data_IF_606196358153
#
_entry.id   IF_606196358153
#
_cell.length_a   1.000
_cell.length_b   1.000
_cell.length_c   1.000
_cell.angle_alpha   90.00
_cell.angle_beta   90.00
_cell.angle_gamma   90.00
#
_symmetry.space_group_name_H-M   'P 1'
#
loop_
_entity.id
_entity.type
_entity.pdbx_description
1 polymer ?
#
# COMPACT_ATOMS: atom_id res chain seq x y z
N UNK A 1 -78.45 20.52 0.35
CA UNK A 1 -77.66 19.58 0.93
C UNK A 1 -77.14 18.94 -0.25
N UNK A 2 -75.66 19.18 -0.68
CA UNK A 2 -75.20 18.90 -1.61
C UNK A 2 -73.94 18.02 -0.61
N UNK A 3 -73.83 16.84 -1.45
CA UNK A 3 -72.82 15.88 -0.36
C UNK A 3 -73.30 14.26 -1.25
N UNK A 4 -72.63 13.66 -1.33
CA UNK A 4 -71.27 13.61 -1.94
C UNK A 4 -71.18 11.83 -2.73
N UNK A 5 -71.12 11.96 -3.99
CA UNK A 5 -70.99 10.64 -4.46
C UNK A 5 -69.90 10.07 -5.01
N UNK A 6 -69.14 8.65 -4.22
CA UNK A 6 -67.94 8.83 -4.72
C UNK A 6 -67.64 7.97 -6.28
N UNK A 7 -66.48 8.91 -6.36
CA UNK A 7 -65.78 8.74 -7.53
C UNK A 7 -65.37 7.53 -7.87
N UNK A 8 -65.62 6.89 -8.85
CA UNK A 8 -64.88 5.30 -8.97
C UNK A 8 -63.34 5.34 -9.18
N UNK A 9 -62.33 4.70 -8.50
CA UNK A 9 -60.58 4.36 -8.44
C UNK A 9 -60.75 3.41 -10.22
N UNK A 10 -59.66 4.64 -11.18
CA UNK A 10 -59.09 3.80 -12.00
C UNK A 10 -58.86 2.91 -12.18
N UNK A 11 -58.68 1.72 -12.86
CA UNK A 11 -58.40 0.34 -13.03
C UNK A 11 -56.91 0.63 -13.77
N UNK A 12 -56.33 -0.40 -13.26
CA UNK A 12 -54.80 -0.38 -13.80
C UNK A 12 -54.24 -0.53 -15.14
N UNK A 13 -53.68 0.02 -16.03
CA UNK A 13 -53.70 -0.24 -17.31
C UNK A 13 -53.00 -1.71 -17.37
N UNK A 14 -52.67 -2.39 -18.87
CA UNK A 14 -52.49 -3.44 -19.21
C UNK A 14 -50.69 -3.30 -19.24
N UNK A 15 -49.84 -3.68 -18.82
CA UNK A 15 -48.72 -3.56 -19.27
C UNK A 15 -48.59 -4.45 -20.09
N UNK A 16 -47.97 -4.41 -21.30
CA UNK A 16 -47.21 -5.06 -22.60
C UNK A 16 -46.25 -5.91 -21.83
N UNK A 17 -46.65 -7.12 -22.19
CA UNK A 17 -45.99 -8.32 -22.58
C UNK A 17 -44.73 -8.23 -23.54
N UNK A 18 -43.91 -8.32 -23.48
CA UNK A 18 -42.96 -8.72 -25.07
C UNK A 18 -42.97 -10.05 -25.51
N UNK A 19 -43.92 -9.96 -26.36
CA UNK A 19 -43.56 -11.35 -27.42
C UNK A 19 -42.35 -12.16 -27.60
N UNK A 20 -42.91 -13.43 -27.61
CA UNK A 20 -41.47 -14.81 -27.87
C UNK A 20 -41.12 -14.20 -29.22
N UNK A 21 -40.03 -14.25 -29.97
CA UNK A 21 -39.85 -14.28 -31.45
C UNK A 21 -38.24 -15.03 -31.81
N UNK A 22 -38.56 -16.11 -32.75
CA UNK A 22 -37.83 -17.47 -32.79
C UNK A 22 -36.47 -17.23 -33.28
N UNK A 23 -35.55 -18.11 -33.19
CA UNK A 23 -34.21 -18.52 -33.56
C UNK A 23 -34.49 -18.14 -35.11
N UNK A 24 -33.05 -17.87 -35.92
CA UNK A 24 -32.48 -19.11 -36.52
C UNK A 24 -31.02 -19.09 -36.42
N UNK A 25 -30.35 -20.72 -36.29
CA UNK A 25 -29.92 -20.89 -37.38
C UNK A 25 -28.04 -20.85 -37.79
N UNK A 26 -26.86 -21.27 -37.43
CA UNK A 26 -25.79 -21.43 -37.81
C UNK A 26 -24.35 -20.63 -38.62
N UNK A 27 -23.07 -20.59 -37.63
CA UNK A 27 -22.10 -20.53 -38.18
C UNK A 27 -21.50 -19.50 -39.42
N UNK A 28 -20.37 -19.64 -39.53
CA UNK A 28 -19.08 -20.06 -38.88
C UNK A 28 -17.66 -18.94 -38.57
N UNK A 29 -17.15 -19.10 -37.73
CA UNK A 29 -15.78 -18.41 -36.73
C UNK A 29 -15.14 -18.05 -38.63
N UNK A 30 -14.66 -16.49 -37.90
CA UNK A 30 -13.40 -16.44 -38.69
C UNK A 30 -11.86 -16.81 -38.24
N UNK A 31 -10.79 -17.28 -39.01
CA UNK A 31 -9.54 -17.71 -38.05
C UNK A 31 -8.71 -17.35 -37.46
N UNK A 32 -8.24 -17.59 -36.40
CA UNK A 32 -6.60 -17.32 -35.80
C UNK A 32 -5.60 -16.80 -37.17
N UNK A 33 -5.31 -15.57 -37.22
CA UNK A 33 -4.12 -14.96 -37.75
C UNK A 33 -2.99 -15.10 -36.99
N UNK A 34 -1.79 -15.62 -36.99
CA UNK A 34 -0.52 -15.75 -36.32
C UNK A 34 0.07 -14.09 -36.59
N UNK A 35 0.09 -13.20 -35.23
CA UNK A 35 0.54 -12.02 -35.64
C UNK A 35 2.03 -12.32 -35.64
N UNK A 36 3.00 -12.18 -36.77
CA UNK A 36 4.08 -12.07 -37.00
C UNK A 36 4.46 -10.91 -36.23
N UNK A 37 6.16 -10.72 -35.57
CA UNK A 37 6.30 -9.49 -34.90
C UNK A 37 7.05 -8.44 -35.83
N UNK A 38 6.19 -7.80 -36.73
CA UNK A 38 6.60 -6.78 -37.52
C UNK A 38 7.97 -5.90 -36.92
N UNK A 39 8.89 -5.97 -37.14
CA UNK A 39 10.34 -5.41 -36.79
C UNK A 39 10.34 -3.70 -37.43
N UNK A 40 9.68 -3.22 -37.38
CA UNK A 40 9.69 -1.75 -37.52
C UNK A 40 10.98 -1.19 -36.69
N UNK A 41 11.70 -1.18 -37.29
CA UNK A 41 13.34 -0.31 -36.79
C UNK A 41 13.32 0.88 -37.24
N UNK A 42 12.58 1.73 -36.70
CA UNK A 42 13.23 3.04 -36.69
C UNK A 42 13.85 3.45 -35.55
N UNK A 43 15.22 3.22 -35.34
CA UNK A 43 16.06 4.56 -35.02
C UNK A 43 17.30 4.18 -34.92
N UNK A 44 18.30 5.20 -35.88
CA UNK A 44 19.86 4.97 -35.97
C UNK A 44 20.36 5.57 -34.42
N UNK A 45 20.62 4.41 -33.67
CA UNK A 45 21.32 4.59 -32.70
C UNK A 45 22.21 3.86 -32.13
N UNK A 46 23.32 3.49 -32.94
CA UNK A 46 24.88 2.54 -32.18
C UNK A 46 25.01 3.09 -30.77
N UNK A 47 24.06 1.71 -30.56
CA UNK A 47 23.97 1.70 -28.89
C UNK A 47 25.15 0.65 -28.50
N UNK A 48 26.35 1.34 -27.97
CA UNK A 48 27.45 0.86 -27.32
C UNK A 48 26.86 -0.07 -26.33
N UNK A 49 27.03 -1.65 -26.56
CA UNK A 49 26.61 -2.40 -25.53
C UNK A 49 27.16 -2.15 -24.34
N UNK A 50 26.70 -1.82 -23.73
CA UNK A 50 26.82 -1.52 -21.84
C UNK A 50 27.00 -2.87 -21.27
N UNK A 51 28.45 -3.43 -21.36
CA UNK A 51 28.93 -4.44 -21.18
C UNK A 51 28.25 -5.19 -20.33
N UNK A 52 27.28 -6.41 -20.93
CA UNK A 52 27.58 -7.91 -19.80
C UNK A 52 28.21 -8.68 -20.56
N UNK A 53 30.08 -8.68 -19.88
CA UNK A 53 30.97 -9.86 -20.61
C UNK A 53 30.17 -11.02 -19.66
N UNK A 54 29.93 -12.35 -20.13
CA UNK A 54 29.70 -13.47 -19.80
C UNK A 54 30.87 -14.03 -18.77
N UNK A 55 30.78 -14.05 -17.20
CA UNK A 55 31.59 -14.41 -16.70
C UNK A 55 32.04 -15.59 -16.78
N UNK A 56 33.58 -16.32 -17.03
CA UNK A 56 33.88 -17.36 -17.23
C UNK A 56 33.89 -17.91 -15.67
N UNK A 57 33.41 -19.27 -15.80
CA UNK A 57 33.41 -20.00 -14.27
C UNK A 57 34.90 -19.92 -14.15
N UNK A 58 35.05 -19.30 -13.08
CA UNK A 58 36.73 -20.18 -12.61
C UNK A 58 36.16 -20.72 -11.12
N UNK A 59 36.68 -21.93 -11.32
CA UNK A 59 36.52 -23.13 -10.27
C UNK A 59 37.21 -22.62 -8.67
N UNK A 60 35.87 -23.10 -7.90
CA UNK A 60 35.90 -22.83 -6.43
C UNK A 60 37.28 -23.16 -5.70
N UNK A 61 38.45 -22.13 -5.49
CA UNK A 61 39.70 -22.63 -4.74
C UNK A 61 39.15 -22.46 -2.85
N UNK A 62 39.25 -23.21 -2.63
CA UNK A 62 38.50 -23.86 -1.25
C UNK A 62 39.96 -22.55 -0.17
N UNK A 63 39.32 -21.63 -0.08
CA UNK A 63 40.33 -20.47 1.01
C UNK A 63 39.99 -21.49 2.29
N UNK A 64 40.81 -22.06 2.99
CA UNK A 64 40.82 -22.52 4.41
C UNK A 64 40.89 -20.71 5.26
N UNK A 65 39.65 -21.02 6.36
CA UNK A 65 39.91 -19.26 6.68
C UNK A 65 41.09 -20.10 7.79
N UNK A 66 42.25 -19.53 7.92
CA UNK A 66 42.97 -19.13 9.09
C UNK A 66 42.34 -18.25 9.98
N UNK A 67 41.74 -18.74 11.23
CA UNK A 67 41.33 -18.13 12.50
C UNK A 67 42.43 -17.43 12.65
N UNK A 68 42.74 -16.11 12.45
CA UNK A 68 43.09 -15.19 13.16
C UNK A 68 42.55 -14.64 14.07
N UNK A 69 42.77 -14.61 15.54
CA UNK A 69 42.03 -13.98 16.49
C UNK A 69 41.96 -12.51 15.79
N UNK A 70 40.62 -12.38 16.58
CA UNK A 70 39.58 -10.89 16.59
C UNK A 70 40.59 -9.91 16.69
N UNK A 71 41.54 -9.89 17.62
CA UNK A 71 42.43 -9.00 18.17
C UNK A 71 43.49 -8.35 17.58
N UNK A 72 44.42 -9.34 16.64
CA UNK A 72 45.16 -9.05 15.71
C UNK A 72 44.84 -8.43 14.56
N UNK A 73 43.56 -9.11 14.09
CA UNK A 73 42.76 -8.09 13.14
C UNK A 73 42.65 -6.90 13.14
N UNK A 74 41.83 -6.50 14.59
CA UNK A 74 41.84 -5.10 14.71
C UNK A 74 43.11 -4.29 15.27
N UNK A 75 44.10 -4.66 15.37
CA UNK A 75 45.10 -4.41 15.63
C UNK A 75 45.71 -3.58 14.26
N UNK A 76 45.76 -4.45 13.33
CA UNK A 76 46.14 -4.34 12.30
C UNK A 76 45.08 -3.37 11.35
N UNK A 77 44.16 -3.31 12.04
CA UNK A 77 43.21 -2.18 10.84
C UNK A 77 43.07 -0.89 11.88
N UNK A 78 43.61 -1.00 12.76
CA UNK A 78 44.03 0.57 13.59
C UNK A 78 45.33 1.20 13.25
N UNK A 79 46.26 0.27 13.11
CA UNK A 79 47.81 1.19 12.63
C UNK A 79 47.64 1.17 11.44
N UNK A 80 47.31 0.58 10.21
CA UNK A 80 46.54 1.20 9.18
C UNK A 80 46.00 2.38 9.02
N UNK A 81 45.16 2.20 10.03
CA UNK A 81 44.36 3.91 9.96
C UNK A 81 44.85 4.88 10.43
N UNK A 82 46.32 4.45 11.28
CA UNK A 82 47.32 5.58 11.95
C UNK A 82 47.78 5.48 10.38
N UNK A 83 48.54 5.38 10.02
CA UNK A 83 49.45 5.29 9.26
C UNK A 83 48.93 6.07 8.15
N UNK A 84 47.79 5.79 7.64
CA UNK A 84 47.27 6.63 6.21
C UNK A 84 46.78 8.13 6.74
N UNK A 85 46.41 7.99 8.04
CA UNK A 85 46.22 9.33 8.91
C UNK A 85 47.34 10.53 8.62
N UNK A 86 48.50 9.41 9.42
CA UNK A 86 49.97 10.49 8.91
C UNK A 86 50.36 11.02 7.78
N UNK A 87 50.71 9.86 7.27
CA UNK A 87 50.59 10.25 5.37
C UNK A 87 49.77 11.11 4.80
N UNK A 88 48.19 11.10 5.55
CA UNK A 88 47.78 12.61 4.91
C UNK A 88 47.59 13.82 5.36
N UNK A 89 49.27 13.65 6.09
CA UNK A 89 49.16 15.33 7.61
C UNK A 89 48.48 15.35 8.36
N UNK A 90 47.71 14.51 8.71
CA UNK A 90 46.70 14.37 10.04
C UNK A 90 47.56 13.89 11.21
N UNK A 91 48.53 15.11 12.33
CA UNK A 91 49.00 14.74 13.44
C UNK A 91 47.69 14.31 14.66
N UNK A 92 48.00 13.34 15.49
CA UNK A 92 47.12 12.77 16.16
C UNK A 92 46.68 14.09 17.53
N UNK A 93 45.91 14.79 17.09
CA UNK A 93 45.43 15.51 18.41
C UNK A 93 45.18 15.04 19.74
N UNK A 94 45.99 15.40 20.67
CA UNK A 94 45.75 14.98 22.02
C UNK A 94 44.54 15.30 22.85
N UNK A 95 44.10 14.77 23.42
CA UNK A 95 42.51 15.11 23.94
C UNK A 95 43.25 15.97 24.87
N UNK A 96 42.48 17.11 24.73
CA UNK A 96 42.21 18.47 25.60
C UNK A 96 42.07 18.11 27.04
N UNK A 97 42.20 18.22 28.02
CA UNK A 97 41.74 18.46 29.03
C UNK A 97 40.59 19.62 29.27
N UNK A 98 39.27 18.99 29.64
CA UNK A 98 38.07 19.09 29.41
C UNK A 98 38.01 20.87 30.28
N UNK A 99 37.66 22.02 29.55
CA UNK A 99 37.99 23.10 30.07
C UNK A 99 37.00 23.33 31.85
N UNK A 100 37.49 24.10 32.66
CA UNK A 100 37.07 24.18 33.73
C UNK A 100 35.48 24.62 33.56
N UNK A 101 34.19 23.79 34.43
CA UNK A 101 32.86 24.22 34.73
C UNK A 101 33.01 25.64 34.91
N UNK A 102 32.59 26.93 33.45
CA UNK A 102 31.83 27.87 33.96
C UNK A 102 30.43 27.77 34.03
N UNK A 103 30.30 28.32 35.54
CA UNK A 103 28.45 28.63 35.36
C UNK A 103 27.91 28.74 34.35
N UNK A 104 26.87 27.97 34.18
CA UNK A 104 25.90 28.27 32.94
C UNK A 104 25.15 29.07 32.90
N UNK A 105 25.44 30.09 31.88
CA UNK A 105 25.04 31.48 32.10
C UNK A 105 23.59 30.96 31.60
N UNK A 106 22.20 31.50 31.64
CA UNK A 106 20.78 31.27 31.91
C UNK A 106 20.61 31.99 30.60
N UNK A 107 20.58 31.13 29.42
CA UNK A 107 20.27 31.55 27.96
C UNK A 107 18.94 31.87 27.66
N UNK A 108 18.74 32.74 27.16
CA UNK A 108 17.17 33.77 26.72
C UNK A 108 16.48 32.73 26.80
N UNK A 109 15.10 32.43 28.07
CA UNK A 109 14.34 31.51 27.54
C UNK A 109 13.83 32.19 25.90
N UNK A 110 13.79 31.36 24.87
CA UNK A 110 13.34 31.92 24.05
C UNK A 110 11.43 31.78 24.07
N UNK A 111 11.04 33.25 23.97
CA UNK A 111 9.76 33.09 24.27
C UNK A 111 8.94 32.73 23.11
N UNK A 112 7.94 31.35 22.98
CA UNK A 112 7.25 30.74 22.31
C UNK A 112 6.55 31.62 20.67
N UNK A 113 6.57 31.88 19.73
CA UNK A 113 6.78 32.54 18.59
C UNK A 113 5.21 32.45 18.40
N UNK A 114 4.65 33.72 18.43
CA UNK A 114 2.30 33.47 18.76
C UNK A 114 2.33 32.30 17.02
N UNK A 115 1.87 31.53 16.84
CA UNK A 115 1.85 30.94 15.40
C UNK A 115 0.16 31.15 15.00
N UNK A 116 0.94 32.07 13.63
CA UNK A 116 -0.74 32.33 13.17
C UNK A 116 -1.73 31.98 13.21
N UNK A 117 -3.40 32.53 13.68
CA UNK A 117 -4.70 31.92 13.34
C UNK A 117 -4.68 30.53 12.37
N UNK A 118 -4.21 30.80 11.32
CA UNK A 118 -4.16 30.07 9.91
C UNK A 118 -3.25 29.04 10.12
N UNK A 119 -2.34 29.36 10.52
CA UNK A 119 -1.42 27.78 11.09
C UNK A 119 -2.21 26.70 12.27
N UNK A 120 -2.68 27.58 13.13
CA UNK A 120 -3.21 27.09 14.07
C UNK A 120 -4.82 25.98 13.63
N UNK A 121 -5.59 27.06 12.85
CA UNK A 121 -6.77 26.19 12.23
C UNK A 121 -5.79 25.13 11.74
N UNK A 122 -5.35 25.23 10.62
CA UNK A 122 -5.15 23.63 10.17
C UNK A 122 -4.21 22.79 11.07
N UNK A 123 -3.45 23.05 12.02
CA UNK A 123 -2.97 21.70 13.07
C UNK A 123 -4.15 21.09 13.60
N UNK A 124 -5.34 22.04 13.99
CA UNK A 124 -6.38 21.55 14.96
C UNK A 124 -7.14 20.67 13.76
N UNK A 125 -7.03 20.92 12.28
CA UNK A 125 -7.89 20.46 11.23
C UNK A 125 -7.09 19.24 11.52
N UNK A 126 -6.14 19.17 11.24
CA UNK A 126 -4.67 17.61 11.01
C UNK A 126 -4.96 17.11 12.48
N UNK A 127 -5.63 17.40 13.92
CA UNK A 127 -5.36 16.76 14.77
C UNK A 127 -7.04 15.94 14.78
N UNK A 128 -7.97 16.23 14.01
CA UNK A 128 -9.45 15.56 13.74
C UNK A 128 -9.22 14.11 13.18
N UNK A 129 -7.90 13.96 12.39
CA UNK A 129 -7.88 13.14 11.32
C UNK A 129 -6.81 12.32 11.64
N UNK A 130 -6.97 11.76 13.02
CA UNK A 130 -6.06 10.56 13.77
C UNK A 130 -6.77 9.56 13.72
N UNK A 131 -7.93 9.17 13.53
CA UNK A 131 -8.37 7.98 13.66
C UNK A 131 -8.10 7.10 13.08
N UNK A 132 -8.22 5.70 13.18
CA UNK A 132 -7.32 4.54 12.84
C UNK A 132 -7.80 4.20 10.96
N UNK A 133 -6.71 3.96 10.63
CA UNK A 133 -6.92 4.13 8.75
C UNK A 133 -6.39 2.55 8.71
N UNK A 134 -6.66 2.31 7.03
CA UNK A 134 -6.05 1.13 6.76
C UNK A 134 -4.55 1.61 5.90
N UNK A 135 -3.32 0.89 5.95
CA UNK A 135 -2.43 1.44 5.04
C UNK A 135 -2.27 1.19 3.74
N UNK A 136 -2.37 2.54 3.41
CA UNK A 136 -1.96 2.81 2.09
C UNK A 136 -1.47 1.78 1.15
N UNK A 137 -0.19 1.80 1.93
CA UNK A 137 1.32 1.31 1.21
C UNK A 137 0.82 -0.12 1.18
N UNK A 138 0.13 -0.83 1.66
CA UNK A 138 -0.34 -2.49 1.37
C UNK A 138 -1.33 -2.62 0.40
N UNK A 139 -1.57 -1.62 0.10
CA UNK A 139 -3.17 -1.51 -1.00
C UNK A 139 -2.93 -2.63 -1.85
N UNK A 140 -1.57 -3.17 -2.37
CA UNK A 140 -1.93 -4.03 -3.39
C UNK A 140 -1.94 -5.76 -2.60
N UNK A 141 -1.35 -6.03 -1.37
CA UNK A 141 -1.35 -6.92 -0.61
C UNK A 141 -2.53 -7.51 -0.16
N UNK A 142 -3.11 -6.05 0.43
CA UNK A 142 -4.32 -6.42 0.76
C UNK A 142 -5.67 -6.49 -0.36
N UNK A 143 -5.46 -6.60 -1.27
CA UNK A 143 -6.32 -6.37 -2.73
C UNK A 143 -5.82 -8.05 -2.98
N UNK A 144 -4.70 -8.76 -3.24
CA UNK A 144 -4.43 -10.04 -3.15
C UNK A 144 -5.19 -10.90 -1.96
N UNK A 145 -5.13 -10.54 -1.14
CA UNK A 145 -5.28 -11.40 0.17
C UNK A 145 -7.07 -11.40 0.44
N UNK A 146 -7.92 -10.01 -0.01
CA UNK A 146 -9.09 -10.00 0.15
C UNK A 146 -9.57 -11.16 -0.77
N UNK A 147 -9.58 -10.77 -2.13
CA UNK A 147 -9.79 -11.72 -3.48
C UNK A 147 -9.52 -13.18 -2.96
N UNK A 148 -8.53 -13.59 -2.05
CA UNK A 148 -8.16 -14.80 -1.72
C UNK A 148 -9.21 -15.06 -1.14
N UNK A 149 -9.12 -14.35 -0.09
CA UNK A 149 -10.08 -14.90 1.26
C UNK A 149 -11.84 -14.98 0.57
N UNK A 150 -11.88 -13.67 -0.33
CA UNK A 150 -13.64 -14.23 -0.80
C UNK A 150 -13.88 -15.44 -1.46
N UNK A 151 -13.10 -15.63 -2.06
CA UNK A 151 -13.09 -17.34 -2.88
C UNK A 151 -12.99 -17.67 -1.55
N UNK A 152 -12.12 -18.07 -1.04
CA UNK A 152 -11.91 -19.18 0.19
C UNK A 152 -13.70 -19.41 0.81
N UNK A 153 -14.03 -18.23 1.32
CA UNK A 153 -15.01 -18.35 2.49
C UNK A 153 -16.52 -18.56 1.13
N UNK A 154 -16.73 -18.92 -0.07
CA UNK A 154 -17.72 -18.76 -0.70
C UNK A 154 -18.47 -17.64 -1.08
N UNK A 155 -18.29 -16.46 -0.75
CA UNK A 155 -19.29 -15.47 -0.81
C UNK A 155 -19.30 -15.13 -2.27
N UNK A 156 -20.99 -14.78 -2.91
CA UNK A 156 -21.19 -14.66 -4.07
C UNK A 156 -20.37 -13.84 -5.13
N UNK A 157 -20.10 -14.03 -6.42
CA UNK A 157 -19.14 -13.33 -7.16
C UNK A 157 -19.65 -12.22 -7.61
N UNK A 158 -21.08 -12.05 -7.25
CA UNK A 158 -21.79 -10.33 -7.73
C UNK A 158 -21.42 -9.73 -6.57
N UNK A 159 -20.93 -9.91 -5.16
CA UNK A 159 -20.16 -9.09 -4.19
C UNK A 159 -19.00 -8.57 -3.72
N UNK A 160 -18.01 -9.77 -4.82
CA UNK A 160 -16.57 -9.75 -4.43
C UNK A 160 -16.30 -7.64 -4.75
N UNK A 161 -16.56 -7.50 -5.90
CA UNK A 161 -15.90 -6.49 -6.65
C UNK A 161 -16.54 -5.08 -5.32
N UNK A 162 -17.79 -5.26 -4.75
CA UNK A 162 -18.53 -4.01 -4.15
C UNK A 162 -17.90 -4.56 -2.83
N UNK A 163 -17.25 -5.49 -2.29
CA UNK A 163 -16.73 -5.61 -0.85
C UNK A 163 -15.66 -5.28 -0.99
N UNK A 164 -14.70 -5.51 -2.31
CA UNK A 164 -13.06 -5.60 -2.37
C UNK A 164 -12.66 -3.58 -2.18
N UNK A 165 -13.80 -3.48 -3.29
CA UNK A 165 -13.57 -1.77 -3.39
C UNK A 165 -14.11 -1.08 -2.24
N UNK A 166 -15.35 -1.05 -2.11
CA UNK A 166 -15.87 -0.16 -0.89
C UNK A 166 -14.96 -0.67 0.50
N UNK A 167 -14.65 -1.35 0.82
CA UNK A 167 -13.88 -1.46 2.42
C UNK A 167 -13.17 -1.01 2.07
N UNK A 168 -11.96 -0.85 0.91
CA UNK A 168 -10.90 -0.19 0.63
C UNK A 168 -11.07 1.27 0.78
N UNK A 169 -11.54 1.76 0.21
CA UNK A 169 -12.29 3.21 -0.16
C UNK A 169 -12.47 3.93 1.48
N UNK A 170 -13.22 2.96 1.78
CA UNK A 170 -14.03 3.47 3.57
C UNK A 170 -12.73 3.43 4.58
N UNK A 171 -12.35 2.06 4.49
CA UNK A 171 -10.96 1.79 5.43
C UNK A 171 -10.17 2.88 5.31
N UNK A 172 -9.70 3.53 4.28
CA UNK A 172 -8.04 4.01 3.52
C UNK A 172 -8.73 5.87 4.22
N UNK A 173 -9.75 6.14 3.23
CA UNK A 173 -10.38 7.23 3.30
C UNK A 173 -10.85 8.14 4.36
N UNK A 174 -11.56 7.06 4.89
CA UNK A 174 -12.57 7.69 5.90
C UNK A 174 -11.47 7.01 6.98
N UNK A 175 -12.22 5.68 8.08
CA UNK A 175 -11.45 5.38 8.97
C UNK A 175 -11.88 3.80 9.05
N UNK A 176 -11.19 3.07 9.52
CA UNK A 176 -11.53 0.99 9.79
C UNK A 176 -12.90 1.26 10.65
N UNK A 177 -13.05 2.04 11.31
CA UNK A 177 -14.67 1.41 11.61
C UNK A 177 -15.39 1.81 10.60
N UNK A 178 -16.10 3.17 9.85
CA UNK A 178 -16.45 2.57 8.97
C UNK A 178 -16.30 1.97 7.69
N UNK A 179 -15.21 1.02 7.83
CA UNK A 179 -14.72 -0.22 6.69
C UNK A 179 -15.92 -1.58 7.35
N UNK A 180 -15.22 -1.65 9.00
CA UNK A 180 -15.99 -2.54 9.65
C UNK A 180 -17.61 -2.41 9.82
N UNK A 181 -18.14 -1.21 10.03
CA UNK A 181 -19.50 -0.62 9.39
C UNK A 181 -20.41 -1.31 8.56
N UNK A 182 -19.36 -1.23 7.20
CA UNK A 182 -19.95 -1.63 5.85
C UNK A 182 -19.93 -2.98 5.49
N UNK A 183 -18.90 -3.96 6.91
CA UNK A 183 -19.08 -4.90 6.68
C UNK A 183 -20.27 -5.70 7.29
N UNK A 184 -20.75 -5.51 8.62
CA UNK A 184 -21.89 -5.10 9.15
C UNK A 184 -23.10 -5.06 8.70
N UNK A 185 -23.06 -3.95 7.89
CA UNK A 185 -24.54 -3.94 6.71
C UNK A 185 -24.41 -4.51 5.71
N UNK A 186 -23.71 -5.22 5.17
CA UNK A 186 -23.49 -6.32 4.24
C UNK A 186 -23.90 -7.46 5.13
N UNK A 187 -23.60 -7.83 6.41
CA UNK A 187 -24.54 -8.94 7.02
C UNK A 187 -25.78 -8.68 7.11
N UNK A 188 -26.16 -7.70 7.80
CA UNK A 188 -27.53 -7.53 7.71
C UNK A 188 -28.30 -7.19 6.21
N UNK A 189 -27.68 -6.94 5.65
CA UNK A 189 -28.45 -7.39 4.20
C UNK A 189 -28.45 -8.93 3.68
N UNK A 190 -28.31 -9.54 4.50
CA UNK A 190 -28.16 -11.03 4.09
C UNK A 190 -27.17 -11.53 2.74
N UNK A 191 -26.35 -10.04 2.48
CA UNK A 191 -25.20 -10.45 1.34
C UNK A 191 -24.10 -11.37 1.95
N UNK A 192 -23.83 -11.51 3.32
CA UNK A 192 -22.62 -12.56 3.79
C UNK A 192 -23.03 -12.97 5.15
N UNK A 193 -22.96 -14.04 5.67
CA UNK A 193 -23.13 -14.86 6.94
C UNK A 193 -22.44 -14.20 7.49
N UNK A 194 -22.14 -14.63 9.20
CA UNK A 194 -21.27 -14.15 10.29
C UNK A 194 -20.32 -15.11 10.42
N UNK A 195 -19.72 -16.19 9.92
CA UNK A 195 -18.41 -16.58 10.07
C UNK A 195 -17.66 -15.56 8.46
N UNK A 196 -18.30 -15.34 7.71
CA UNK A 196 -17.57 -14.68 6.52
C UNK A 196 -17.36 -13.16 7.07
N UNK A 197 -18.36 -12.51 7.75
CA UNK A 197 -18.16 -11.13 8.24
C UNK A 197 -16.54 -11.37 9.18
N UNK A 198 -16.94 -12.32 10.21
CA UNK A 198 -15.71 -11.86 11.35
C UNK A 198 -14.25 -12.10 10.60
N UNK A 199 -13.95 -13.73 9.57
CA UNK A 199 -12.79 -13.41 8.38
C UNK A 199 -12.51 -12.20 7.88
N UNK A 200 -13.39 -11.36 7.70
CA UNK A 200 -13.50 -10.13 6.73
C UNK A 200 -12.80 -8.74 7.82
N UNK A 201 -13.25 -9.06 8.80
CA UNK A 201 -13.00 -8.08 10.20
C UNK A 201 -12.04 -8.60 10.75
N UNK A 202 -11.31 -9.95 10.62
CA UNK A 202 -9.72 -10.37 10.95
C UNK A 202 -9.24 -9.69 10.26
N UNK A 203 -9.11 -9.97 8.24
CA UNK A 203 -8.22 -9.24 7.35
C UNK A 203 -8.31 -7.47 7.57
N UNK A 204 -9.31 -7.21 7.96
CA UNK A 204 -8.89 -5.32 7.96
C UNK A 204 -8.31 -4.89 8.84
N UNK A 205 -8.41 -5.56 9.92
CA UNK A 205 -7.81 -5.63 11.44
C UNK A 205 -5.97 -5.71 11.21
N UNK A 206 -5.82 -6.74 10.16
CA UNK A 206 -4.25 -6.78 10.08
C UNK A 206 -4.01 -5.88 9.04
N UNK A 207 -4.50 -5.78 8.07
CA UNK A 207 -4.15 -4.33 7.31
C UNK A 207 -4.20 -2.83 8.56
N UNK A 208 -4.50 -2.74 9.63
CA UNK A 208 -5.02 -1.21 9.99
C UNK A 208 -3.66 -0.40 10.48
N UNK A 209 -3.57 0.29 10.60
CA UNK A 209 -2.30 0.80 11.03
C UNK A 209 -2.85 1.28 12.73
N UNK A 210 -1.58 0.83 13.35
CA UNK A 210 -1.26 1.30 14.90
C UNK A 210 -0.94 2.21 15.19
N UNK A 211 -1.32 3.75 15.03
CA UNK A 211 -1.09 5.05 14.68
C UNK A 211 -1.70 5.90 15.80
#
# INVERSE_FOLDING_TARGET
MAEDEPEPIPEPEPVHTPEEEKLPDSEPTPPVVVAEPTSSMQDGADRRSLGLSALEEESPVEVVPEVVETEDRVNALISRSQEGASEAGYAPVAPTPKATEEKPKEKPRRQPRRISKAKKNNQMRKHNSRARRLNRSRHMEYKYEMRALLKEIEVGQEHHSVLLGTIWAKGERQDVKSAKDFVRERRDASAINDEQMDRLLSLIDNYTTRR
#
